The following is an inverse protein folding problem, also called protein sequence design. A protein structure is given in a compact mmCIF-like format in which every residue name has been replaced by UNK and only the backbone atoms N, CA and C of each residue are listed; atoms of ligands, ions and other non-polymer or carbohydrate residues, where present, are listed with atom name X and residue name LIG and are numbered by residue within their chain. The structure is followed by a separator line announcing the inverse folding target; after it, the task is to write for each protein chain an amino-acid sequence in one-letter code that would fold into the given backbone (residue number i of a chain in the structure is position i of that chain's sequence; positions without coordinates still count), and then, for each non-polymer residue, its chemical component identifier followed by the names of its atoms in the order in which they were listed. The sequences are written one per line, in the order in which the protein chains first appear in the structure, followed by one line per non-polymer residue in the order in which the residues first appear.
data_IF_261058587904
#
_entry.id   IF_261058587904
#
_cell.length_a   1.000
_cell.length_b   1.000
_cell.length_c   1.000
_cell.angle_alpha   90.00
_cell.angle_beta   90.00
_cell.angle_gamma   90.00
#
_symmetry.space_group_name_H-M   'P 1'
#
loop_
_entity.id
_entity.type
_entity.pdbx_description
1 polymer ?
#
# COMPACT_ATOMS: atom_id res chain seq x y z
N UNK A 1 -11.85 16.50 -26.50
CA UNK A 1 -12.41 15.49 -25.89
C UNK A 1 -13.60 15.41 -24.50
N UNK A 2 -13.08 16.92 -23.99
CA UNK A 2 -14.15 17.10 -22.86
C UNK A 2 -15.20 17.58 -22.91
N UNK A 3 -15.53 18.59 -23.77
CA UNK A 3 -16.29 19.42 -24.14
C UNK A 3 -17.45 18.62 -24.84
N UNK A 4 -16.94 17.10 -25.69
CA UNK A 4 -17.87 16.43 -26.15
C UNK A 4 -18.34 15.74 -25.13
N UNK A 5 -17.47 14.82 -24.50
CA UNK A 5 -18.05 13.93 -23.38
C UNK A 5 -19.26 14.61 -22.74
N UNK A 6 -18.93 15.91 -22.15
CA UNK A 6 -19.80 16.78 -21.53
C UNK A 6 -21.19 17.37 -22.39
N UNK A 7 -20.91 17.02 -23.84
CA UNK A 7 -22.22 17.19 -24.32
C UNK A 7 -23.30 16.06 -24.24
N UNK A 8 -23.04 15.33 -24.19
CA UNK A 8 -23.84 14.06 -24.18
C UNK A 8 -23.65 13.37 -22.35
N UNK A 9 -22.76 13.83 -21.45
CA UNK A 9 -23.32 13.41 -20.01
C UNK A 9 -21.98 14.24 -18.98
N UNK A 10 -23.51 15.62 -18.93
CA UNK A 10 -22.85 16.94 -18.34
C UNK A 10 -21.87 16.52 -16.94
N UNK A 11 -21.79 15.74 -16.25
CA UNK A 11 -21.26 15.83 -14.96
C UNK A 11 -20.22 14.67 -15.02
N UNK A 12 -20.15 13.81 -16.22
CA UNK A 12 -18.79 12.98 -16.30
C UNK A 12 -17.75 13.89 -15.97
N UNK A 13 -17.10 12.85 -14.84
CA UNK A 13 -15.76 13.20 -14.06
C UNK A 13 -14.73 13.09 -15.02
N UNK A 14 -13.62 13.23 -15.53
CA UNK A 14 -12.98 13.22 -16.21
C UNK A 14 -11.37 13.84 -15.46
N UNK A 15 -10.93 12.56 -15.97
CA UNK A 15 -9.54 12.68 -15.43
C UNK A 15 -8.09 11.83 -16.26
N UNK A 16 -7.49 11.15 -15.33
CA UNK A 16 -6.05 10.87 -16.16
C UNK A 16 -4.81 11.44 -15.27
N UNK A 17 -3.39 11.46 -16.28
CA UNK A 17 -3.41 11.03 -17.57
C UNK A 17 -3.31 8.95 -17.38
N UNK A 18 -3.31 8.86 -16.53
CA UNK A 18 -2.66 7.48 -15.97
C UNK A 18 -1.02 6.84 -16.66
N UNK A 19 -0.77 7.36 -15.72
CA UNK A 19 0.89 7.33 -16.03
C UNK A 19 1.28 5.78 -15.49
N UNK A 20 2.00 5.29 -16.47
CA UNK A 20 2.94 3.95 -15.92
C UNK A 20 4.15 4.29 -15.73
N UNK A 21 4.51 3.78 -14.47
CA UNK A 21 5.79 4.52 -14.37
C UNK A 21 6.25 5.75 -13.65
N UNK A 22 5.58 6.16 -12.94
CA UNK A 22 5.52 7.39 -11.89
C UNK A 22 6.93 8.59 -11.45
N UNK A 23 7.56 7.63 -11.05
CA UNK A 23 9.24 7.92 -10.59
C UNK A 23 9.57 8.85 -12.35
N UNK A 24 9.60 8.00 -13.25
CA UNK A 24 10.29 8.35 -14.58
C UNK A 24 9.68 9.51 -15.26
N UNK A 25 8.38 9.90 -15.30
CA UNK A 25 7.52 10.97 -15.60
C UNK A 25 8.43 12.19 -15.15
N UNK A 26 8.17 12.47 -13.66
CA UNK A 26 8.72 13.45 -12.85
C UNK A 26 10.20 13.99 -13.65
N UNK A 27 11.18 13.06 -14.09
CA UNK A 27 12.32 13.28 -13.98
C UNK A 27 13.10 12.66 -15.62
N UNK A 28 12.32 12.42 -16.58
CA UNK A 28 13.28 11.77 -17.64
C UNK A 28 11.90 12.51 -18.95
N UNK A 29 11.42 13.60 -18.80
CA UNK A 29 10.64 13.70 -19.65
C UNK A 29 10.50 15.48 -20.05
N UNK A 30 11.87 16.27 -20.22
CA UNK A 30 11.77 17.44 -20.40
C UNK A 30 11.77 17.67 -21.95
N UNK A 31 10.89 18.87 -21.75
CA UNK A 31 10.64 19.37 -23.31
C UNK A 31 11.99 20.21 -23.86
N UNK A 32 12.09 20.27 -25.24
CA UNK A 32 13.05 21.29 -25.73
C UNK A 32 13.57 22.54 -24.64
N UNK A 33 12.46 23.18 -24.23
CA UNK A 33 12.62 24.62 -23.49
C UNK A 33 13.32 23.84 -22.20
N UNK A 34 13.92 23.01 -21.69
CA UNK A 34 14.13 22.42 -20.46
C UNK A 34 13.32 22.60 -19.26
N UNK A 35 12.06 22.31 -19.78
CA UNK A 35 10.70 21.81 -18.78
C UNK A 35 10.75 20.74 -19.07
N UNK A 36 11.20 20.37 -16.93
CA UNK A 36 11.51 19.03 -16.84
C UNK A 36 10.27 18.07 -16.69
N UNK A 37 8.83 18.07 -16.75
CA UNK A 37 8.05 17.56 -16.45
C UNK A 37 6.93 17.31 -17.04
N UNK A 38 6.32 16.17 -17.90
CA UNK A 38 5.30 15.89 -18.72
C UNK A 38 3.99 16.58 -17.86
N UNK A 39 4.16 16.32 -16.29
CA UNK A 39 2.59 16.93 -15.18
C UNK A 39 2.89 18.18 -15.26
N UNK A 40 4.06 19.15 -15.22
CA UNK A 40 3.67 20.60 -15.02
C UNK A 40 3.58 20.82 -16.79
N UNK A 41 3.90 20.46 -18.50
CA UNK A 41 3.21 20.68 -19.40
C UNK A 41 1.45 20.01 -19.36
N UNK A 42 1.31 19.28 -18.73
CA UNK A 42 0.06 19.02 -18.94
C UNK A 42 -1.01 19.73 -18.06
N UNK A 43 -0.70 20.20 -16.65
CA UNK A 43 -1.41 21.63 -16.09
C UNK A 43 -1.37 22.38 -16.67
N UNK A 44 -0.33 23.00 -17.47
CA UNK A 44 -0.05 24.37 -17.89
C UNK A 44 -0.90 24.64 -19.31
N UNK A 45 -0.33 23.58 -19.46
CA UNK A 45 -1.40 23.24 -21.45
C UNK A 45 -3.25 23.75 -20.54
N UNK A 46 -3.45 22.97 -19.45
CA UNK A 46 -5.11 22.60 -18.95
C UNK A 46 -5.44 24.66 -18.91
N UNK A 47 -4.50 25.06 -18.00
CA UNK A 47 -4.69 26.12 -17.32
C UNK A 47 -4.84 27.27 -18.53
N UNK A 48 -3.63 27.32 -19.58
CA UNK A 48 -3.71 28.31 -20.63
C UNK A 48 -4.67 28.03 -21.50
N UNK A 49 -5.79 26.87 -21.17
CA UNK A 49 -6.61 26.58 -22.48
C UNK A 49 -8.29 26.70 -21.62
N UNK A 50 -7.91 27.32 -20.54
CA UNK A 50 -9.30 27.09 -19.40
C UNK A 50 -10.29 26.28 -19.31
N UNK A 51 -9.08 24.98 -19.25
CA UNK A 51 -9.83 23.75 -18.98
C UNK A 51 -9.29 23.08 -17.98
N UNK A 52 -8.95 23.63 -16.59
CA UNK A 52 -8.29 22.95 -15.32
C UNK A 52 -9.53 22.65 -14.81
N UNK A 53 -10.65 22.99 -14.30
CA UNK A 53 -11.78 22.89 -14.19
C UNK A 53 -12.31 21.21 -14.61
N UNK A 54 -12.20 21.13 -16.24
CA UNK A 54 -12.72 19.38 -16.45
C UNK A 54 -11.66 18.52 -15.72
N UNK A 55 -10.40 18.75 -15.20
CA UNK A 55 -10.20 17.87 -14.69
C UNK A 55 -10.23 17.68 -13.06
N UNK A 56 -11.21 16.53 -13.13
CA UNK A 56 -11.67 15.94 -11.69
C UNK A 56 -10.83 15.18 -10.91
N UNK A 57 -9.80 14.55 -11.54
CA UNK A 57 -9.41 13.65 -10.57
C UNK A 57 -7.89 13.16 -11.08
N UNK A 58 -7.21 13.07 -10.61
CA UNK A 58 -5.64 12.59 -11.63
C UNK A 58 -5.44 11.44 -10.78
N UNK A 59 -5.09 10.40 -11.94
CA UNK A 59 -5.17 9.00 -11.86
C UNK A 59 -3.29 8.21 -12.41
N UNK A 60 -2.95 7.47 -11.74
CA UNK A 60 -1.54 6.77 -12.70
C UNK A 60 -1.45 5.06 -11.87
N UNK A 61 -0.47 4.65 -12.40
CA UNK A 61 -0.39 3.43 -12.23
C UNK A 61 1.24 2.95 -11.10
N UNK A 62 1.74 2.56 -10.61
CA UNK A 62 2.79 2.03 -9.41
C UNK A 62 2.84 1.07 -9.66
N UNK A 63 3.56 0.27 -10.38
CA UNK A 63 4.82 -0.84 -9.87
C UNK A 63 6.06 -0.63 -9.72
N UNK A 64 6.33 -1.10 -8.46
CA UNK A 64 7.87 -0.83 -7.83
C UNK A 64 9.07 -1.77 -8.52
N UNK A 65 9.73 -1.14 -9.00
CA UNK A 65 10.71 -1.19 -9.51
C UNK A 65 10.75 -1.72 -10.96
N UNK A 66 9.66 -1.32 -12.42
CA UNK A 66 9.51 -1.18 -13.33
C UNK A 66 10.79 -0.68 -14.06
N UNK A 67 11.47 0.74 -13.31
CA UNK A 67 12.49 1.13 -13.90
C UNK A 67 13.81 1.20 -13.57
N UNK A 68 13.59 0.62 -12.14
CA UNK A 68 15.14 0.58 -11.73
C UNK A 68 15.47 -0.57 -11.38
N UNK A 69 15.09 -1.67 -11.45
CA UNK A 69 15.71 -2.93 -11.56
C UNK A 69 16.09 -2.74 -9.71
N UNK A 70 15.46 -3.33 -8.80
CA UNK A 70 15.10 -3.11 -7.23
C UNK A 70 15.59 -4.36 -6.70
N UNK A 71 16.81 -4.38 -5.87
CA UNK A 71 17.39 -5.50 -5.19
C UNK A 71 15.92 -6.22 -4.75
N UNK A 72 15.62 -7.10 -4.64
CA UNK A 72 14.76 -8.24 -4.40
C UNK A 72 13.84 -7.34 -2.99
N UNK A 73 14.70 -7.73 -1.86
CA UNK A 73 13.75 -7.29 -0.36
C UNK A 73 13.74 -5.54 -0.27
N UNK A 74 15.29 -5.00 -0.44
CA UNK A 74 15.71 -3.71 0.02
C UNK A 74 14.61 -2.68 -0.55
N UNK A 75 13.83 -3.29 -2.05
CA UNK A 75 12.70 -2.22 -2.31
C UNK A 75 11.65 -1.84 -1.68
N UNK A 76 11.11 -2.60 -0.48
CA UNK A 76 10.49 -2.75 0.30
C UNK A 76 11.12 -1.29 1.77
N UNK A 77 12.10 -0.97 1.72
CA UNK A 77 12.09 0.30 2.80
C UNK A 77 12.35 1.22 1.74
N UNK A 78 11.65 1.80 0.55
CA UNK A 78 12.49 2.65 0.42
C UNK A 78 10.53 3.52 0.10
N UNK A 79 9.87 2.89 0.06
CA UNK A 79 8.42 2.46 -1.13
C UNK A 79 7.47 3.55 -0.41
N UNK A 80 7.33 4.01 1.15
CA UNK A 80 6.86 4.95 1.67
C UNK A 80 7.05 6.22 1.92
N UNK A 81 8.75 6.23 1.61
CA UNK A 81 9.57 7.85 1.13
C UNK A 81 9.11 7.53 -0.36
N UNK A 82 9.10 6.72 -1.01
CA UNK A 82 8.99 6.93 -2.95
C UNK A 82 7.55 7.72 -2.83
N UNK A 83 6.53 7.21 -2.62
CA UNK A 83 5.18 7.59 -2.51
C UNK A 83 4.71 9.35 -1.97
N UNK A 84 5.94 9.30 -0.69
CA UNK A 84 5.29 10.74 -0.68
C UNK A 84 6.19 11.79 -1.57
N UNK A 85 7.29 11.50 -1.85
CA UNK A 85 8.11 12.15 -3.05
C UNK A 85 7.65 12.71 -4.17
N UNK A 86 6.85 11.03 -5.07
CA UNK A 86 6.50 11.31 -6.02
C UNK A 86 4.93 11.91 -5.96
N UNK A 87 4.17 12.06 -5.25
CA UNK A 87 3.03 13.24 -4.89
C UNK A 87 3.69 14.29 -4.58
N UNK A 88 4.63 14.54 -3.46
CA UNK A 88 5.05 15.90 -3.92
C UNK A 88 5.61 16.51 -5.09
N UNK A 89 6.32 16.23 -5.80
CA UNK A 89 6.69 16.12 -6.57
C UNK A 89 5.25 16.68 -8.18
N UNK A 90 4.15 15.64 -7.94
CA UNK A 90 3.22 15.90 -8.60
C UNK A 90 2.47 17.79 -8.56
N UNK A 91 2.35 17.87 -7.18
CA UNK A 91 1.91 19.29 -6.42
C UNK A 91 2.83 20.21 -6.58
N UNK A 92 4.30 20.05 -6.95
CA UNK A 92 5.35 20.94 -7.21
C UNK A 92 5.11 21.23 -9.04
N UNK A 93 4.74 20.45 -9.39
CA UNK A 93 4.59 20.74 -11.22
C UNK A 93 3.01 20.86 -11.16
N UNK A 94 2.35 21.16 -10.14
CA UNK A 94 0.88 21.90 -10.62
C UNK A 94 -0.35 21.25 -10.32
N UNK A 95 -0.15 20.04 -10.00
CA UNK A 95 -1.59 19.13 -9.59
C UNK A 95 -1.94 20.27 -8.43
N UNK A 96 -3.81 20.30 -8.58
CA UNK A 96 -4.27 21.25 -7.69
C UNK A 96 -4.44 20.54 -6.32
N UNK A 97 -4.03 21.14 -5.51
CA UNK A 97 -4.35 20.30 -4.11
C UNK A 97 -5.26 19.78 -3.80
N UNK A 98 -7.07 20.43 -4.48
CA UNK A 98 -8.16 19.64 -4.07
C UNK A 98 -8.42 18.55 -5.30
N UNK A 99 -7.53 18.57 -5.79
CA UNK A 99 -7.81 17.50 -6.96
C UNK A 99 -7.56 15.72 -6.59
N UNK A 100 -8.84 14.82 -6.19
CA UNK A 100 -8.32 13.93 -5.38
C UNK A 100 -7.27 12.70 -6.72
N UNK A 101 -6.24 11.82 -6.13
CA UNK A 101 -5.54 10.74 -7.03
C UNK A 101 -6.24 9.87 -6.34
N UNK A 102 -5.77 8.88 -7.57
CA UNK A 102 -5.80 7.54 -7.39
C UNK A 102 -4.86 6.32 -7.97
N UNK A 103 -4.73 5.47 -7.44
CA UNK A 103 -3.86 4.61 -7.91
C UNK A 103 -4.83 3.61 -9.05
N UNK A 104 -4.71 3.87 -10.27
CA UNK A 104 -5.44 3.20 -10.97
C UNK A 104 -4.99 1.74 -11.41
N UNK A 105 -4.26 1.27 -11.34
CA UNK A 105 -3.48 0.13 -11.54
C UNK A 105 -1.82 -0.20 -11.09
N UNK A 106 -1.84 -1.01 -9.94
CA UNK A 106 -0.53 -1.60 -9.00
C UNK A 106 -0.34 -3.14 -8.67
N UNK A 107 0.69 -3.32 -8.79
CA UNK A 107 1.30 -4.85 -8.11
C UNK A 107 2.67 -4.60 -8.12
N UNK A 108 3.21 -5.40 -7.04
CA UNK A 108 4.66 -6.33 -7.08
C UNK A 108 4.70 -7.69 -8.06
N UNK A 109 4.78 -6.89 -9.58
CA UNK A 109 4.93 -7.84 -10.07
C UNK A 109 6.50 -9.00 -10.37
N UNK A 110 7.65 -8.43 -10.32
CA UNK A 110 9.11 -8.78 -10.70
C UNK A 110 9.45 -9.56 -9.26
N UNK A 111 10.96 -9.95 -9.89
CA UNK A 111 11.95 -10.59 -9.03
C UNK A 111 11.21 -12.18 -8.46
N UNK A 112 10.65 -12.89 -8.92
CA UNK A 112 9.99 -14.30 -8.48
C UNK A 112 9.28 -14.71 -7.12
N UNK A 113 9.08 -13.12 -7.28
CA UNK A 113 8.62 -12.87 -5.72
C UNK A 113 6.88 -13.03 -5.29
N UNK A 114 6.00 -13.19 -6.42
CA UNK A 114 4.82 -12.82 -6.39
C UNK A 114 4.29 -13.89 -5.80
N UNK A 115 4.64 -14.80 -5.44
CA UNK A 115 4.41 -16.49 -4.64
C UNK A 115 4.57 -16.10 -3.15
N UNK A 116 5.40 -15.15 -2.75
CA UNK A 116 6.22 -15.05 -1.42
C UNK A 116 5.23 -14.31 -0.80
N UNK A 117 5.73 -14.04 0.71
CA UNK A 117 5.21 -12.77 1.07
C UNK A 117 5.17 -11.50 1.00
N UNK A 118 6.56 -11.40 0.22
CA UNK A 118 7.00 -10.11 0.21
C UNK A 118 5.63 -8.91 -1.01
N UNK A 119 5.22 -9.81 -1.84
CA UNK A 119 4.14 -8.74 -2.44
C UNK A 119 3.20 -8.58 -1.31
N UNK A 120 2.44 -9.12 -0.38
CA UNK A 120 1.71 -8.93 0.61
C UNK A 120 2.25 -7.63 1.42
N UNK A 121 3.32 -7.81 1.57
CA UNK A 121 4.20 -6.70 2.90
C UNK A 121 4.33 -5.30 1.93
N UNK A 122 4.49 -5.39 1.00
CA UNK A 122 4.46 -4.05 -0.31
C UNK A 122 3.31 -3.33 -0.18
N UNK A 123 2.31 -4.58 -0.29
CA UNK A 123 1.15 -3.91 -0.74
C UNK A 123 0.08 -3.62 0.44
N UNK A 124 0.50 -3.58 1.77
CA UNK A 124 0.26 -3.20 2.78
C UNK A 124 0.96 -1.83 3.47
N UNK A 125 2.14 -1.84 3.10
CA UNK A 125 2.89 -0.70 3.16
C UNK A 125 2.48 0.24 2.50
N UNK A 126 2.37 -0.08 1.04
CA UNK A 126 2.38 1.26 -0.39
C UNK A 126 0.54 1.67 -0.12
N UNK A 127 -0.41 0.79 0.47
CA UNK A 127 -1.61 1.30 0.67
C UNK A 127 -1.72 2.38 1.78
N UNK A 128 -1.11 1.56 2.89
CA UNK A 128 -1.39 2.67 4.22
C UNK A 128 -0.23 4.04 3.49
N UNK A 129 0.90 3.80 3.06
CA UNK A 129 1.42 5.32 2.79
C UNK A 129 0.44 6.28 1.81
N UNK A 130 -0.15 5.61 0.89
CA UNK A 130 -0.48 6.18 0.02
C UNK A 130 -2.57 6.98 0.58
N UNK A 131 -2.97 6.08 1.18
CA UNK A 131 -3.97 6.78 2.14
C UNK A 131 -3.35 7.58 3.27
N UNK A 132 -2.79 7.45 3.41
CA UNK A 132 -1.56 8.57 4.43
C UNK A 132 -1.86 9.90 3.98
N UNK A 133 -1.09 9.77 2.56
CA UNK A 133 -1.14 10.67 1.95
C UNK A 133 -2.25 11.58 1.23
N UNK A 134 -3.61 11.48 1.01
CA UNK A 134 -4.38 11.37 0.85
C UNK A 134 -4.90 10.79 -0.55
N UNK A 135 -5.04 9.76 -0.81
CA UNK A 135 -5.14 8.91 -2.05
C UNK A 135 -7.07 8.71 -2.05
N UNK A 136 -7.74 9.37 -3.04
CA UNK A 136 -9.27 8.87 -3.01
C UNK A 136 -9.55 7.25 -3.57
N UNK A 137 -8.07 6.40 -3.98
CA UNK A 137 -8.48 5.39 -3.35
C UNK A 137 -7.47 4.47 -4.48
N UNK A 138 -7.45 2.87 -3.97
CA UNK A 138 -6.39 2.21 -4.48
C UNK A 138 -7.23 0.91 -5.88
N UNK A 139 -6.64 0.51 -6.60
CA UNK A 139 -6.78 -0.31 -6.87
C UNK A 139 -5.47 -1.52 -7.63
N UNK A 140 -6.08 -2.45 -7.59
CA UNK A 140 -4.89 -3.86 -7.56
C UNK A 140 -5.21 -4.01 -9.10
N UNK A 141 -3.92 -4.50 -9.57
CA UNK A 141 -3.95 -5.09 -11.13
C UNK A 141 -3.49 -6.34 -11.02
N UNK A 142 -4.13 -7.65 -10.92
CA UNK A 142 -5.31 -7.82 -11.12
C UNK A 142 -6.04 -9.13 -10.28
N UNK A 143 -7.44 -8.75 -10.34
CA UNK A 143 -7.94 -9.72 -9.96
C UNK A 143 -8.05 -11.28 -10.05
N UNK A 144 -8.00 -11.79 -11.75
CA UNK A 144 -7.93 -12.76 -11.60
C UNK A 144 -6.89 -13.39 -12.47
N UNK A 145 -5.70 -14.48 -11.65
CA UNK A 145 -4.60 -14.66 -12.38
C UNK A 145 -4.61 -15.77 -12.98
N UNK A 146 -4.13 -15.84 -14.15
CA UNK A 146 -4.20 -17.54 -14.52
C UNK A 146 -3.96 -18.37 -13.84
N UNK A 147 -3.53 -19.60 -13.71
CA UNK A 147 -3.97 -20.68 -13.00
C UNK A 147 -2.77 -20.95 -11.99
N UNK A 148 -1.88 -20.08 -11.93
CA UNK A 148 -0.27 -19.73 -11.50
C UNK A 148 -0.71 -18.80 -10.48
N UNK A 149 -0.25 -18.99 -9.32
CA UNK A 149 -0.01 -18.26 -7.69
C UNK A 149 0.79 -17.19 -8.80
N UNK A 150 1.83 -17.22 -9.23
CA UNK A 150 3.01 -16.85 -9.54
C UNK A 150 2.52 -15.33 -10.56
N UNK A 151 1.42 -15.24 -10.97
CA UNK A 151 0.80 -14.51 -12.17
C UNK A 151 0.67 -12.79 -11.65
N UNK A 152 0.86 -12.69 -10.24
CA UNK A 152 0.55 -11.89 -9.67
C UNK A 152 -1.00 -11.59 -9.32
N UNK A 153 -1.96 -11.99 -9.95
CA UNK A 153 -3.43 -12.02 -9.54
C UNK A 153 -3.93 -12.53 -8.12
N UNK A 154 -4.94 -11.56 -7.54
CA UNK A 154 -5.39 -12.04 -6.28
C UNK A 154 -6.06 -13.75 -6.33
N UNK A 155 -6.32 -14.27 -6.96
CA UNK A 155 -7.50 -15.69 -6.81
C UNK A 155 -7.20 -16.48 -8.16
N UNK A 156 -5.94 -17.37 -8.26
CA UNK A 156 -6.14 -18.44 -8.84
C UNK A 156 -6.96 -19.06 -9.63
N UNK A 157 -7.43 -19.32 -10.89
CA UNK A 157 -8.10 -20.24 -11.19
C UNK A 157 -7.71 -21.71 -11.49
N UNK A 158 -8.83 -22.44 -11.60
CA UNK A 158 -8.70 -24.09 -12.32
C UNK A 158 -9.28 -23.26 -14.07
N UNK A 159 -9.55 -24.53 -14.96
CA UNK A 159 -9.69 -24.22 -15.73
C UNK A 159 -11.81 -24.50 -15.94
N UNK A 160 -12.26 -24.77 -14.89
CA UNK A 160 -13.39 -24.77 -15.04
C UNK A 160 -14.34 -22.62 -14.12
N UNK A 161 -12.81 -21.81 -13.91
CA UNK A 161 -12.99 -20.50 -13.60
C UNK A 161 -13.04 -20.80 -11.86
N UNK A 162 -12.82 -21.85 -11.14
CA UNK A 162 -13.24 -22.16 -9.57
C UNK A 162 -12.03 -21.61 -8.72
N UNK A 163 -12.15 -20.69 -7.83
CA UNK A 163 -10.84 -20.28 -6.99
C UNK A 163 -10.13 -21.62 -6.49
N UNK A 164 -8.89 -21.81 -6.69
CA UNK A 164 -8.54 -23.06 -5.92
C UNK A 164 -7.20 -22.67 -5.08
N UNK A 165 -6.90 -21.31 -4.90
CA UNK A 165 -6.50 -20.77 -3.36
C UNK A 165 -6.20 -19.19 -3.43
N UNK A 166 -5.68 -19.03 -1.97
CA UNK A 166 -5.58 -17.11 -2.04
C UNK A 166 -4.32 -16.98 -2.46
N UNK A 167 -4.00 -16.04 -3.14
CA UNK A 167 -2.08 -15.48 -2.75
C UNK A 167 -1.99 -14.34 -1.41
N UNK A 168 -0.94 -14.40 -1.64
CA UNK A 168 -0.14 -13.62 -0.08
C UNK A 168 -1.25 -12.09 -0.38
N UNK A 169 -0.81 -11.38 -1.56
CA UNK A 169 -2.01 -10.09 -1.61
C UNK A 169 -3.32 -10.33 -1.45
N UNK A 170 -4.00 -10.83 -1.71
CA UNK A 170 -5.34 -11.49 -1.11
C UNK A 170 -5.59 -11.65 0.32
N UNK A 171 -4.47 -12.00 0.81
CA UNK A 171 -5.00 -12.45 2.38
C UNK A 171 -4.38 -11.28 2.87
N UNK A 172 -3.47 -10.57 2.24
CA UNK A 172 -2.87 -8.80 3.10
C UNK A 172 -4.24 -8.23 2.56
N UNK A 173 -4.98 -7.88 1.40
CA UNK A 173 -6.16 -6.89 1.56
C UNK A 173 -6.91 -7.41 2.44
N UNK A 174 -7.41 -8.80 2.86
CA UNK A 174 -8.67 -8.68 3.95
C UNK A 174 -8.32 -8.47 5.46
N UNK A 175 -6.69 -8.52 5.41
CA UNK A 175 -6.46 -7.70 6.94
C UNK A 175 -6.49 -6.35 6.89
N UNK A 176 -6.62 -5.54 5.70
CA UNK A 176 -6.41 -4.19 4.92
C UNK A 176 -7.62 -3.91 5.86
N UNK A 177 -8.58 -4.57 4.88
CA UNK A 177 -10.16 -3.89 4.46
C UNK A 177 -11.00 -4.87 5.48
N UNK A 178 -10.44 -5.53 6.59
CA UNK A 178 -11.55 -6.09 7.39
C UNK A 178 -11.21 -6.08 8.95
N UNK A 179 -9.41 -5.82 8.58
CA UNK A 179 -9.10 -5.54 10.33
C UNK A 179 -8.76 -4.44 10.60
N UNK A 180 -7.63 -3.83 9.65
CA UNK A 180 -7.34 -2.69 9.66
C UNK A 180 -8.27 -1.23 9.45
N UNK A 181 -9.10 -1.42 8.56
CA UNK A 181 -10.51 -0.44 8.27
C UNK A 181 -11.56 -1.23 8.92
N UNK A 182 -12.69 -0.67 9.17
CA UNK A 182 -13.82 -1.75 9.54
C UNK A 182 -15.12 -1.59 8.04
N UNK A 183 -15.20 -2.53 7.77
CA UNK A 183 -16.34 -2.88 6.37
C UNK A 183 -17.25 -2.18 6.17
N UNK A 184 -17.47 -0.82 6.75
CA UNK A 184 -18.55 -0.14 6.68
C UNK A 184 -18.64 0.74 6.21
N UNK A 185 -19.94 1.40 5.77
CA UNK A 185 -20.59 2.90 5.09
C UNK A 185 -19.83 3.95 5.78
N UNK A 186 -18.88 4.14 6.64
CA UNK A 186 -18.25 5.05 7.46
C UNK A 186 -17.56 5.52 7.62
N UNK A 187 -17.21 6.98 7.55
CA UNK A 187 -15.81 7.77 7.39
C UNK A 187 -15.07 7.27 8.76
N UNK A 188 -13.56 6.64 7.89
CA UNK A 188 -12.45 6.43 8.87
C UNK A 188 -11.58 7.94 9.06
N UNK A 189 -10.98 7.91 10.41
CA UNK A 189 -10.05 9.13 10.45
C UNK A 189 -8.29 8.74 10.33
N UNK A 190 -7.91 9.25 9.26
CA UNK A 190 -6.27 8.80 8.81
C UNK A 190 -5.50 9.77 9.80
N UNK A 191 -4.89 8.94 10.75
CA UNK A 191 -3.67 9.72 11.25
C UNK A 191 -2.41 10.07 10.66
N UNK A 192 -1.32 10.91 10.85
CA UNK A 192 0.00 10.73 10.64
C UNK A 192 0.83 9.93 11.88
N UNK A 193 1.76 8.52 11.66
CA UNK A 193 2.07 7.93 12.48
C UNK A 193 4.11 7.54 11.81
N UNK A 194 4.88 7.55 12.77
CA UNK A 194 5.91 7.22 12.33
C UNK A 194 6.36 6.09 13.91
N UNK A 195 7.97 5.36 12.91
CA UNK A 195 8.27 4.66 13.57
C UNK A 195 9.78 4.55 13.71
N UNK A 196 10.66 4.44 15.08
CA UNK A 196 11.98 4.75 15.24
C UNK A 196 12.70 3.51 14.82
N UNK A 197 12.32 2.31 14.54
CA UNK A 197 12.54 1.12 14.02
C UNK A 197 13.44 0.90 13.05
N UNK A 198 14.50 1.00 13.03
CA UNK A 198 15.76 1.11 11.86
C UNK A 198 16.75 0.22 11.86
N UNK A 199 17.58 0.10 10.52
CA UNK A 199 18.78 -0.59 10.80
C UNK A 199 19.73 0.16 10.55
N UNK A 200 21.33 -0.44 10.53
CA UNK A 200 22.18 1.04 10.42
C UNK A 200 22.27 1.42 9.51
N UNK A 201 21.97 1.54 8.73
CA UNK A 201 21.62 2.17 7.22
C UNK A 201 20.85 3.48 7.60
N UNK A 202 19.76 2.84 7.73
CA UNK A 202 19.20 4.05 8.27
C UNK A 202 17.46 3.80 8.06
N UNK A 203 17.56 2.55 7.26
CA UNK A 203 16.20 2.56 6.60
C UNK A 203 15.20 2.12 7.61
N UNK A 204 13.97 2.48 7.34
CA UNK A 204 13.10 2.30 8.45
C UNK A 204 12.76 0.48 7.92
N UNK A 205 12.57 -0.26 8.84
CA UNK A 205 12.47 -1.49 9.05
C UNK A 205 10.44 -1.75 9.52
N UNK A 206 10.18 -0.85 10.37
CA UNK A 206 9.14 -1.09 10.96
C UNK A 206 8.37 -0.04 10.51
N UNK A 207 7.24 -0.09 9.41
CA UNK A 207 6.46 1.26 8.87
C UNK A 207 5.30 1.04 9.97
N UNK A 208 4.33 2.34 10.19
CA UNK A 208 2.67 2.17 11.00
C UNK A 208 1.90 3.36 10.24
N UNK A 209 0.58 3.08 10.20
CA UNK A 209 -0.43 3.43 9.98
C UNK A 209 -1.37 3.69 10.65
N UNK A 210 -1.91 4.65 10.94
CA UNK A 210 -3.24 4.63 12.43
C UNK A 210 -4.24 4.99 11.51
N UNK A 211 -5.51 4.68 12.07
CA UNK A 211 -6.45 5.22 12.40
C UNK A 211 -7.84 5.06 13.31
N UNK A 212 -8.96 6.11 13.56
CA UNK A 212 -9.88 5.50 13.99
C UNK A 212 -11.24 5.39 13.13
N UNK A 213 -11.47 4.41 13.80
CA UNK A 213 -12.33 3.33 13.27
C UNK A 213 -14.24 3.91 13.33
N UNK A 214 -14.57 4.04 12.88
CA UNK A 214 -16.26 4.59 12.80
C UNK A 214 -17.05 3.94 14.40
N UNK A 215 -16.58 2.29 15.11
CA UNK A 215 -16.70 1.75 16.12
C UNK A 215 -16.31 2.46 17.40
N UNK A 216 -15.22 3.48 17.02
CA UNK A 216 -14.28 4.08 18.29
C UNK A 216 -12.82 3.61 18.71
N UNK A 217 -12.83 2.16 17.73
CA UNK A 217 -11.44 1.35 18.54
C UNK A 217 -10.53 2.57 17.50
N UNK A 218 -9.19 2.27 17.95
CA UNK A 218 -7.78 3.04 17.39
C UNK A 218 -7.28 1.15 16.60
N UNK A 219 -7.04 1.25 15.14
CA UNK A 219 -6.31 0.88 14.71
C UNK A 219 -5.12 0.84 14.25
N UNK A 220 -4.25 0.05 14.32
CA UNK A 220 -3.06 0.41 13.93
C UNK A 220 -2.44 -1.06 13.15
N UNK A 221 -2.01 -0.30 11.50
CA UNK A 221 -1.19 -1.19 10.71
C UNK A 221 0.37 -0.89 10.87
N UNK A 222 0.72 -2.23 11.50
CA UNK A 222 2.35 -2.52 11.39
C UNK A 222 3.04 -2.95 10.40
N UNK A 223 3.80 -2.57 9.40
CA UNK A 223 4.57 -3.70 8.33
C UNK A 223 6.12 -3.63 8.61
N UNK A 224 6.03 -5.21 9.26
CA UNK A 224 7.69 -5.62 10.03
C UNK A 224 8.18 -5.99 8.55
N UNK A 225 9.16 -5.09 7.74
CA UNK A 225 9.78 -5.42 6.53
C UNK A 225 10.97 -6.41 6.97
N UNK A 226 11.62 -6.20 8.06
CA UNK A 226 12.67 -6.59 8.65
C UNK A 226 12.90 -8.47 8.29
N UNK A 227 13.58 -8.69 7.29
CA UNK A 227 13.63 -10.50 6.78
C UNK A 227 14.00 -11.10 7.69
N UNK A 228 14.63 -10.73 8.98
CA UNK A 228 15.45 -11.62 9.94
C UNK A 228 15.01 -11.49 11.18
N UNK A 229 14.89 -10.84 11.72
CA UNK A 229 14.31 -10.05 13.03
C UNK A 229 12.60 -9.79 13.57
N UNK A 230 12.89 -10.55 14.28
CA UNK A 230 11.21 -9.69 15.19
C UNK A 230 11.69 -9.02 15.98
N UNK A 231 10.77 -7.92 15.84
CA UNK A 231 10.94 -6.44 16.90
C UNK A 231 9.84 -6.26 17.51
N UNK A 232 10.36 -6.14 18.75
CA UNK A 232 9.42 -5.65 20.22
C UNK A 232 8.60 -3.91 20.11
N UNK A 233 7.82 -3.70 20.16
CA UNK A 233 7.63 -2.14 20.29
C UNK A 233 6.64 -1.70 21.43
N UNK A 234 6.64 -0.53 21.27
CA UNK A 234 5.79 0.13 22.63
C UNK A 234 4.89 0.94 21.11
N UNK A 235 3.48 1.48 21.20
CA UNK A 235 2.84 1.90 20.67
C UNK A 235 2.31 2.90 21.59
N UNK A 236 2.24 4.79 21.05
CA UNK A 236 2.04 5.78 21.98
C UNK A 236 0.67 6.18 20.37
N UNK A 237 0.12 7.31 20.96
CA UNK A 237 -0.83 8.00 20.48
C UNK A 237 -0.46 9.69 20.80
N UNK A 238 -0.04 10.51 20.21
CA UNK A 238 0.22 11.79 21.16
C UNK A 238 -0.93 12.60 21.18
N UNK A 239 -0.98 13.06 22.29
CA UNK A 239 -2.67 13.81 22.02
C UNK A 239 -1.51 15.66 21.95
N UNK A 240 -2.36 15.68 21.27
CA UNK A 240 -1.33 17.31 20.57
C UNK A 240 -2.03 18.22 21.67
N UNK A 241 -3.25 18.55 22.07
CA UNK A 241 -4.31 19.47 22.65
C UNK A 241 -3.68 19.41 24.51
N UNK A 242 -3.50 18.39 24.69
CA UNK A 242 -3.08 17.69 25.74
C UNK A 242 -1.86 17.82 26.30
N UNK A 243 -0.99 17.75 25.19
CA UNK A 243 0.26 17.33 25.44
C UNK A 243 0.74 16.43 26.25
N UNK A 244 0.31 15.00 25.86
CA UNK A 244 0.75 14.06 26.50
C UNK A 244 0.88 12.97 25.57
N UNK A 245 1.39 11.53 25.94
CA UNK A 245 1.04 10.45 25.19
C UNK A 245 -0.23 9.48 25.92
N UNK A 246 -1.01 8.99 25.10
CA UNK A 246 -1.80 8.01 25.40
C UNK A 246 -1.44 6.73 24.73
N UNK A 247 -1.95 5.63 25.19
CA UNK A 247 -1.28 4.41 24.83
C UNK A 247 -2.81 2.72 25.01
N UNK A 248 -2.73 2.14 24.32
CA UNK A 248 -3.71 0.97 24.18
C UNK A 248 -3.88 0.70 25.65
N UNK A 249 -5.14 0.22 25.73
CA UNK A 249 -6.01 -0.01 27.42
C UNK A 249 -6.51 -1.27 27.36
N UNK A 250 -6.81 -2.40 28.00
CA UNK A 250 -7.44 -3.08 27.86
C UNK A 250 -6.93 -4.32 26.87
N UNK A 251 -8.25 -4.95 25.87
CA UNK A 251 -8.07 -6.09 25.60
C UNK A 251 -7.80 -5.02 24.33
N UNK A 252 -6.48 -5.89 23.24
CA UNK A 252 -6.39 -4.87 22.33
C UNK A 252 -5.81 -6.42 21.35
N UNK A 253 -7.11 -6.54 20.33
CA UNK A 253 -7.35 -7.59 19.28
C UNK A 253 -5.66 -7.60 18.46
N UNK A 254 -5.18 -8.63 18.11
CA UNK A 254 -4.04 -8.50 17.72
C UNK A 254 -4.19 -9.56 15.88
N UNK A 255 -3.87 -9.22 14.71
CA UNK A 255 -4.08 -10.29 13.49
C UNK A 255 -2.84 -9.99 13.15
N UNK A 256 -1.97 -10.84 12.59
CA UNK A 256 -0.72 -11.15 11.91
C UNK A 256 -0.82 -11.94 11.01
N UNK A 257 -0.21 -11.62 9.43
CA UNK A 257 -0.17 -11.97 8.56
C UNK A 257 1.43 -12.26 7.80
N UNK A 258 2.33 -12.84 7.59
CA UNK A 258 3.41 -12.94 7.39
C UNK A 258 4.11 -14.35 6.81
N UNK A 259 5.54 -14.40 7.26
CA UNK A 259 6.35 -15.61 6.98
C UNK A 259 5.81 -16.59 7.82
N UNK A 260 5.66 -16.42 8.72
CA UNK A 260 4.66 -17.48 9.84
C UNK A 260 3.61 -18.16 9.63
N UNK A 261 2.70 -17.09 8.76
CA UNK A 261 1.12 -17.73 8.24
C UNK A 261 1.57 -18.17 6.51
N UNK A 262 2.41 -18.13 6.10
CA UNK A 262 2.37 -18.03 4.84
C UNK A 262 3.80 -17.84 4.12
N UNK A 263 4.06 -19.38 3.61
CA UNK A 263 5.32 -19.59 3.22
C UNK A 263 5.31 -20.64 1.31
N UNK A 264 6.09 -19.71 0.66
CA UNK A 264 5.98 -20.23 -0.71
C UNK A 264 7.01 -21.28 -1.07
N UNK A 265 6.92 -22.49 -1.91
CA UNK A 265 7.81 -23.41 -2.34
C UNK A 265 7.40 -23.30 -3.65
N UNK A 266 8.43 -22.68 -4.37
CA UNK A 266 8.56 -23.04 -5.98
C UNK A 266 8.71 -24.34 -6.31
N UNK A 267 8.42 -24.86 -7.38
CA UNK A 267 8.39 -25.91 -8.39
C UNK A 267 9.96 -25.99 -8.98
N UNK A 268 10.63 -26.88 -9.20
CA UNK A 268 11.66 -26.69 -9.95
C UNK A 268 11.24 -26.21 -11.36
N UNK A 269 11.47 -24.77 -11.79
CA UNK A 269 11.68 -24.31 -12.97
C UNK A 269 12.23 -24.86 -14.26
N UNK A 270 11.61 -25.11 -15.64
CA UNK A 270 12.33 -25.03 -16.53
C UNK A 270 12.93 -23.89 -16.86
N UNK A 271 14.04 -23.74 -17.35
CA UNK A 271 14.85 -22.65 -17.90
C UNK A 271 14.05 -21.53 -18.44
N UNK A 272 13.15 -21.67 -19.16
CA UNK A 272 12.34 -20.62 -20.08
C UNK A 272 11.15 -19.70 -19.42
N UNK A 273 10.91 -20.03 -18.10
CA UNK A 273 9.78 -19.36 -17.50
C UNK A 273 10.19 -18.30 -16.55
N UNK A 274 11.58 -17.09 -16.96
CA UNK A 274 11.66 -16.39 -16.02
C UNK A 274 10.61 -15.26 -15.63
N UNK A 275 9.63 -15.09 -16.29
CA UNK A 275 8.49 -14.20 -15.89
C UNK A 275 7.40 -14.92 -15.07
N UNK A 276 7.79 -14.28 -14.11
CA UNK A 276 6.46 -14.11 -12.77
C UNK A 276 6.64 -15.80 -12.26
N UNK A 277 7.38 -15.61 -11.16
CA UNK A 277 6.90 -16.68 -10.12
C UNK A 277 6.53 -18.42 -9.95
N UNK A 278 6.22 -18.70 -11.15
CA UNK A 278 6.38 -20.20 -11.40
C UNK A 278 5.30 -21.23 -11.02
N UNK A 279 5.15 -22.20 -10.87
CA UNK A 279 4.22 -23.16 -10.37
C UNK A 279 5.16 -23.59 -8.82
N UNK A 280 4.36 -23.73 -8.06
CA UNK A 280 4.61 -24.20 -6.66
C UNK A 280 3.29 -24.06 -5.63
N UNK A 281 3.79 -23.97 -4.44
CA UNK A 281 2.26 -24.52 -3.47
C UNK A 281 2.70 -23.81 -2.28
N UNK A 282 1.79 -23.46 -1.18
CA UNK A 282 2.33 -22.30 0.12
C UNK A 282 1.84 -23.49 1.07
N UNK A 283 2.99 -23.78 2.44
CA UNK A 283 3.31 -24.76 3.29
C UNK A 283 3.74 -23.96 4.40
N UNK A 284 2.97 -22.99 5.54
CA UNK A 284 1.82 -22.75 5.61
C UNK A 284 1.14 -22.11 4.69
N UNK A 285 -0.36 -22.11 4.38
CA UNK A 285 -1.25 -21.04 3.11
C UNK A 285 -2.37 -20.45 4.30
N UNK A 286 -1.77 -19.49 4.95
CA UNK A 286 -2.64 -18.70 5.90
C UNK A 286 -3.44 -19.71 7.12
N UNK A 287 -4.87 -19.23 7.01
CA UNK A 287 -4.92 -17.60 7.23
C UNK A 287 -4.31 -17.09 7.82
N UNK A 288 -4.05 -15.75 8.57
CA UNK A 288 -4.22 -14.98 9.14
C UNK A 288 -3.98 -15.14 10.82
N UNK A 289 -3.19 -15.06 11.51
CA UNK A 289 -2.98 -15.56 12.24
C UNK A 289 -4.12 -14.81 13.70
N UNK A 290 -4.66 -14.63 14.85
CA UNK A 290 -5.31 -14.04 15.59
C UNK A 290 -5.20 -14.24 16.95
N UNK A 291 -5.18 -13.14 17.92
CA UNK A 291 -4.87 -13.12 19.57
C UNK A 291 -5.33 -12.36 19.83
N UNK A 292 -5.12 -11.99 21.11
CA UNK A 292 -5.50 -10.92 21.67
C UNK A 292 -4.14 -10.44 22.72
N UNK A 293 -4.24 -9.23 22.93
CA UNK A 293 -3.07 -8.76 24.04
C UNK A 293 -3.59 -7.98 25.10
N UNK A 294 -3.42 -7.92 26.59
CA UNK A 294 -4.01 -7.08 27.18
C UNK A 294 -2.85 -6.23 27.65
N UNK A 295 -3.35 -4.70 27.35
CA UNK A 295 -2.35 -3.40 26.99
C UNK A 295 -2.46 -2.97 28.62
N UNK A 296 -1.53 -3.02 29.19
CA UNK A 296 -1.06 -2.20 30.32
C UNK A 296 -0.73 -1.09 30.22
N UNK A 297 -0.68 0.22 29.22
CA UNK A 297 -0.30 1.23 28.91
C UNK A 297 0.92 1.35 28.46
N UNK A 298 2.00 2.46 28.92
CA UNK A 298 3.13 2.35 27.91
C UNK A 298 3.99 1.02 28.02
N UNK A 299 3.54 0.26 28.95
CA UNK A 299 4.70 -0.83 29.79
C UNK A 299 4.15 -1.87 28.38
N UNK A 300 3.03 -2.19 27.88
CA UNK A 300 2.98 -2.89 26.78
C UNK A 300 3.82 -3.40 25.74
N UNK A 301 4.69 -4.22 25.53
CA UNK A 301 5.22 -4.31 24.30
C UNK A 301 4.62 -5.27 23.53
N UNK A 302 4.40 -5.03 22.11
CA UNK A 302 3.61 -5.28 21.03
C UNK A 302 5.01 -6.28 19.95
N UNK A 303 4.88 -7.53 20.05
CA UNK A 303 5.69 -8.64 19.76
C UNK A 303 5.74 -8.59 18.14
N UNK A 304 6.03 -7.96 16.77
CA UNK A 304 6.39 -7.94 15.41
C UNK A 304 6.87 -9.23 14.95
N UNK A 305 6.72 -10.21 14.58
CA UNK A 305 7.09 -11.35 13.88
C UNK A 305 7.66 -10.61 12.47
N UNK A 306 9.00 -11.49 12.31
CA UNK A 306 9.50 -10.60 10.80
C UNK A 306 8.62 -10.77 10.11
N UNK A 307 9.56 -9.94 8.71
CA UNK A 307 8.38 -10.28 7.18
C UNK A 307 6.85 -10.19 7.29
N UNK A 308 5.65 -9.28 8.23
CA UNK A 308 4.89 -9.72 8.66
C UNK A 308 4.00 -8.32 8.55
N UNK A 309 2.52 -8.05 8.25
CA UNK A 309 1.89 -7.17 9.02
C UNK A 309 1.12 -7.72 9.95
N UNK A 310 0.82 -6.85 10.31
CA UNK A 310 0.22 -6.65 12.09
C UNK A 310 -1.07 -5.07 11.96
N UNK A 311 -1.75 -6.04 12.75
CA UNK A 311 -2.83 -5.35 12.55
C UNK A 311 -3.54 -5.38 14.15
N UNK A 312 -3.49 -4.12 14.74
CA UNK A 312 -3.29 -3.62 16.48
C UNK A 312 -5.20 -3.23 16.77
N UNK A 313 -5.54 -3.72 17.10
CA UNK A 313 -7.21 -3.08 17.81
C UNK A 313 -7.26 -2.66 18.71
N UNK A 314 -8.08 -1.65 19.22
CA UNK A 314 -8.21 -1.78 20.42
C UNK A 314 -8.44 0.14 21.07
N UNK A 315 -8.56 0.65 22.48
CA UNK A 315 -9.40 1.76 23.01
C UNK A 315 -8.29 2.22 23.72
N UNK A 316 -7.81 3.21 23.56
CA UNK A 316 -6.68 4.10 24.69
C UNK A 316 -7.17 4.45 25.54
N UNK A 317 -6.36 4.48 26.85
CA UNK A 317 -6.75 4.71 27.86
C UNK A 317 -6.04 6.37 28.13
N UNK A 318 -6.46 7.06 29.19
CA UNK A 318 -5.78 8.20 29.73
C UNK A 318 -5.22 7.42 30.84
N UNK A 319 -3.64 7.70 30.80
CA UNK A 319 -2.92 7.38 32.28
C UNK A 319 -2.59 8.75 33.12
#
# INVERSE_FOLDING_TARGET
FAKAIHKRVPDAPLGGPSYEGTPADVDSWADANGRASFTRRFFDYLRSHGRLDDFTFFSFEHYPCLDRGCPEWASLYDEPENVNRVIQAWKDNGLPPQVPFFMTEGNDLRDGGAGTVKPALWLADYIGAIMTAGAGGTYYFHYMASQNRGSGGFLPIDDNGRVTSYTPQYLATQVITKEWAQPVDAAHKLFKAASDVRDEAGHTLVTAYALLRPDGQWSVLLVNKDRDYDHAVTISFADADAGRERFFAGTVERVVFGAAEYQWHPDPLPASDAEGGGSGHADPDGPPSRSTVRADGAATLFQLPKASIIVLRGRIGDQ
#
